data_IF_953986687002
#
_entry.id   IF_953986687002
#
_cell.length_a   1.000
_cell.length_b   1.000
_cell.length_c   1.000
_cell.angle_alpha   90.00
_cell.angle_beta   90.00
_cell.angle_gamma   90.00
#
_symmetry.space_group_name_H-M   'P 1'
#
loop_
_entity.id
_entity.type
_entity.pdbx_description
1 polymer ?
#
# COMPACT_ATOMS: atom_id res chain seq x y z
N UNK A 1 -19.02 3.71 -29.55
CA UNK A 1 -20.05 5.41 -29.39
C UNK A 1 -20.22 5.43 -27.53
N UNK A 2 -19.96 4.67 -26.79
CA UNK A 2 -20.43 4.66 -25.22
C UNK A 2 -18.86 5.48 -24.71
N UNK A 3 -17.45 4.56 -25.26
CA UNK A 3 -16.05 5.06 -24.96
C UNK A 3 -16.18 6.74 -25.55
N UNK A 4 -16.60 7.01 -26.46
CA UNK A 4 -16.55 8.35 -27.25
C UNK A 4 -17.05 9.64 -26.31
N UNK A 5 -18.48 8.81 -25.87
CA UNK A 5 -19.04 9.81 -24.44
C UNK A 5 -18.03 10.03 -23.44
N UNK A 6 -17.53 9.00 -23.18
CA UNK A 6 -17.08 9.17 -21.46
C UNK A 6 -16.12 9.70 -21.68
N UNK A 7 -14.99 9.59 -22.92
CA UNK A 7 -13.67 10.56 -23.04
C UNK A 7 -14.22 11.91 -23.31
N UNK A 8 -15.03 12.01 -23.88
CA UNK A 8 -15.80 13.38 -24.13
C UNK A 8 -15.95 14.34 -22.45
N UNK A 9 -16.80 13.80 -21.60
CA UNK A 9 -17.16 13.95 -20.28
C UNK A 9 -16.13 14.37 -19.41
N UNK A 10 -15.19 12.82 -19.21
CA UNK A 10 -14.19 12.77 -18.38
C UNK A 10 -13.11 12.01 -19.04
N UNK A 11 -12.60 13.35 -19.71
CA UNK A 11 -11.12 13.34 -20.53
C UNK A 11 -10.37 12.87 -19.42
N UNK A 12 -8.70 11.81 -19.87
CA UNK A 12 -7.81 11.80 -18.66
C UNK A 12 -6.99 12.94 -19.84
N UNK A 13 -6.99 14.05 -19.61
CA UNK A 13 -6.34 15.16 -19.71
C UNK A 13 -6.18 15.96 -18.78
N UNK A 14 -4.87 16.52 -17.76
CA UNK A 14 -4.96 16.83 -17.02
C UNK A 14 -5.42 18.55 -16.79
N UNK A 15 -5.20 18.83 -18.19
CA UNK A 15 -6.11 20.62 -17.88
C UNK A 15 -7.53 20.60 -17.69
N UNK A 16 -8.09 19.77 -18.23
CA UNK A 16 -9.44 19.52 -18.39
C UNK A 16 -10.15 18.93 -17.62
N UNK A 17 -9.36 18.07 -16.34
CA UNK A 17 -9.29 17.76 -15.39
C UNK A 17 -9.69 18.89 -14.55
N UNK A 18 -8.33 19.68 -14.40
CA UNK A 18 -7.50 21.03 -13.82
C UNK A 18 -9.27 22.07 -13.67
N UNK A 19 -9.88 21.95 -14.81
CA UNK A 19 -10.38 23.02 -15.46
C UNK A 19 -12.14 22.26 -14.12
N UNK A 20 -12.33 21.52 -13.79
CA UNK A 20 -13.56 20.60 -13.32
C UNK A 20 -13.03 20.39 -12.19
N UNK A 21 -11.67 21.01 -11.34
CA UNK A 21 -12.09 21.31 -9.85
C UNK A 21 -12.15 22.28 -9.26
N UNK A 22 -11.84 22.90 -8.31
CA UNK A 22 -11.87 24.24 -7.79
C UNK A 22 -10.36 25.12 -8.18
N UNK A 23 -10.49 26.37 -8.09
CA UNK A 23 -9.43 26.79 -8.00
C UNK A 23 -8.80 27.11 -7.48
N UNK A 24 -8.48 26.82 -6.57
CA UNK A 24 -7.91 26.44 -5.21
C UNK A 24 -6.93 25.49 -5.39
N UNK A 25 -7.28 23.96 -6.20
CA UNK A 25 -6.45 22.92 -6.31
C UNK A 25 -5.65 23.52 -8.01
N UNK A 26 -6.45 24.16 -8.59
CA UNK A 26 -5.41 24.80 -9.90
C UNK A 26 -4.11 25.62 -9.44
N UNK A 27 -4.04 26.24 -8.19
CA UNK A 27 -3.22 27.28 -7.72
C UNK A 27 -2.63 26.30 -7.34
N UNK A 28 -2.32 25.07 -6.37
CA UNK A 28 -1.83 24.19 -5.75
C UNK A 28 -0.70 23.56 -6.97
N UNK A 29 -1.29 23.52 -7.95
CA UNK A 29 -0.79 22.38 -8.65
C UNK A 29 0.19 22.85 -9.78
N UNK A 30 -0.46 24.32 -10.05
CA UNK A 30 0.51 25.29 -10.55
C UNK A 30 2.17 25.46 -9.71
N UNK A 31 2.16 25.69 -8.05
CA UNK A 31 3.24 25.64 -7.92
C UNK A 31 4.22 24.28 -7.37
N UNK A 32 3.32 23.19 -8.03
CA UNK A 32 4.27 21.68 -7.80
C UNK A 32 4.22 21.00 -9.34
N UNK A 33 5.48 21.11 -9.78
CA UNK A 33 5.68 21.11 -11.14
C UNK A 33 5.27 19.64 -10.95
N UNK A 34 6.46 18.90 -9.86
CA UNK A 34 6.83 17.37 -9.62
C UNK A 34 5.05 16.70 -10.17
N UNK A 35 4.25 17.38 -9.28
CA UNK A 35 2.54 16.52 -9.21
C UNK A 35 2.08 16.77 -10.44
N UNK A 36 2.26 18.30 -11.27
CA UNK A 36 2.14 18.30 -12.47
C UNK A 36 2.46 17.30 -13.62
N UNK A 37 3.69 16.64 -13.68
CA UNK A 37 4.08 15.76 -14.40
C UNK A 37 3.68 14.29 -14.16
N UNK A 38 3.36 14.50 -12.42
CA UNK A 38 2.79 12.66 -12.18
C UNK A 38 1.74 13.04 -12.97
N UNK A 39 0.73 14.36 -12.72
CA UNK A 39 -0.61 14.15 -13.04
C UNK A 39 -0.55 13.77 -14.89
N UNK A 40 0.44 14.38 -15.28
CA UNK A 40 0.44 14.49 -17.24
C UNK A 40 0.86 12.71 -17.56
N UNK A 41 1.65 12.16 -16.41
CA UNK A 41 2.02 10.80 -17.19
C UNK A 41 1.05 9.35 -16.72
N UNK A 42 0.26 9.59 -15.27
CA UNK A 42 -0.66 9.18 -15.33
C UNK A 42 -1.58 9.06 -15.98
N UNK A 43 -2.37 10.45 -16.52
CA UNK A 43 -3.37 10.17 -17.54
C UNK A 43 -2.84 10.02 -18.77
N UNK A 44 -1.73 9.96 -19.28
CA UNK A 44 -1.25 9.69 -20.78
C UNK A 44 -1.57 8.12 -20.82
N UNK A 45 -1.07 7.70 -19.77
CA UNK A 45 -1.43 5.57 -19.28
C UNK A 45 -2.93 5.42 -19.49
N UNK A 46 -3.23 6.22 -18.74
CA UNK A 46 -4.84 5.88 -18.50
C UNK A 46 -5.66 5.83 -19.64
N UNK A 47 -5.50 6.47 -20.57
CA UNK A 47 -5.26 6.92 -22.24
C UNK A 47 -5.38 6.14 -22.71
N UNK A 48 -4.00 5.47 -22.92
CA UNK A 48 -3.15 4.41 -24.13
C UNK A 48 -3.45 3.08 -23.71
N UNK A 49 -3.27 2.60 -22.74
CA UNK A 49 -2.42 1.76 -22.04
C UNK A 49 -3.34 0.74 -21.27
N UNK A 50 -4.04 1.21 -20.36
CA UNK A 50 -5.03 0.61 -19.11
C UNK A 50 -6.19 0.03 -19.82
N UNK A 51 -6.49 -0.03 -20.89
CA UNK A 51 -7.65 -0.78 -21.20
C UNK A 51 -8.66 -0.72 -20.86
N UNK A 52 -9.01 0.50 -20.25
CA UNK A 52 -10.37 0.63 -18.89
C UNK A 52 -11.41 0.24 -19.81
N UNK A 53 -12.08 -0.46 -18.92
CA UNK A 53 -14.44 -0.46 -19.03
C UNK A 53 -14.55 0.90 -19.18
N UNK A 54 -16.11 0.94 -19.32
CA UNK A 54 -16.69 2.32 -18.98
C UNK A 54 -16.76 2.26 -17.46
N UNK A 55 -17.09 1.23 -16.55
CA UNK A 55 -17.04 1.92 -15.40
C UNK A 55 -15.58 1.97 -14.56
N UNK A 56 -14.30 1.43 -15.09
CA UNK A 56 -13.11 1.27 -14.92
C UNK A 56 -12.45 2.90 -15.19
N UNK A 57 -13.11 3.49 -16.22
CA UNK A 57 -12.64 4.78 -16.80
C UNK A 57 -13.45 5.78 -15.78
N UNK A 58 -14.79 5.67 -15.30
CA UNK A 58 -15.18 6.31 -14.24
C UNK A 58 -14.46 6.70 -13.11
N UNK A 59 -14.76 5.35 -12.40
CA UNK A 59 -13.33 5.03 -11.12
C UNK A 59 -12.10 5.40 -11.18
N UNK A 60 -11.36 5.43 -12.17
CA UNK A 60 -10.13 5.83 -12.40
C UNK A 60 -10.58 7.49 -12.45
N UNK A 61 -11.11 8.55 -13.35
CA UNK A 61 -11.65 9.28 -13.18
C UNK A 61 -11.67 10.20 -11.78
N UNK A 62 -12.62 9.64 -11.08
CA UNK A 62 -13.11 10.29 -9.86
C UNK A 62 -12.04 9.78 -8.84
N UNK A 63 -11.16 8.83 -8.68
CA UNK A 63 -10.11 8.43 -7.47
C UNK A 63 -9.01 10.11 -8.05
N UNK A 64 -8.61 9.86 -9.47
CA UNK A 64 -7.40 10.74 -9.13
C UNK A 64 -8.03 12.53 -9.20
N UNK A 65 -9.52 12.79 -9.37
CA UNK A 65 -10.31 13.79 -8.92
C UNK A 65 -10.27 14.32 -7.42
N UNK A 66 -10.46 13.05 -6.94
CA UNK A 66 -10.85 12.89 -5.35
C UNK A 66 -9.24 13.56 -4.81
N UNK A 67 -8.37 12.64 -5.03
CA UNK A 67 -6.84 12.59 -4.69
C UNK A 67 -6.79 14.05 -4.84
N UNK A 68 -6.57 14.85 -5.67
CA UNK A 68 -6.17 16.04 -5.76
C UNK A 68 -7.22 17.01 -5.48
N UNK A 69 -8.30 16.81 -4.78
CA UNK A 69 -9.45 17.87 -4.27
C UNK A 69 -8.78 17.63 -2.45
N UNK A 70 -8.37 16.36 -1.64
CA UNK A 70 -8.18 15.64 -0.97
C UNK A 70 -6.56 16.54 -0.32
N UNK A 71 -5.80 16.81 -1.12
CA UNK A 71 -4.59 17.31 -1.36
C UNK A 71 -4.98 19.02 -1.10
N UNK A 72 -5.41 19.74 -1.47
CA UNK A 72 -6.18 20.91 -1.38
C UNK A 72 -6.52 21.05 -0.23
N UNK A 73 -7.62 20.11 0.06
CA UNK A 73 -8.04 20.59 1.34
C UNK A 73 -6.76 20.22 2.87
N UNK A 74 -6.12 19.29 2.48
CA UNK A 74 -4.75 19.44 3.75
C UNK A 74 -4.49 20.12 3.74
N UNK A 75 -4.10 21.19 2.24
CA UNK A 75 -3.15 22.54 2.43
C UNK A 75 -4.00 23.48 2.85
N UNK A 76 -5.45 23.81 2.88
CA UNK A 76 -6.13 24.69 3.80
C UNK A 76 -6.43 24.19 5.15
N UNK A 77 -6.17 23.10 5.45
CA UNK A 77 -6.58 23.03 6.66
C UNK A 77 -4.99 23.01 7.51
N UNK A 78 -3.98 22.93 7.07
CA UNK A 78 -2.66 23.70 7.06
C UNK A 78 -2.40 25.07 6.97
N UNK A 79 -3.15 25.98 6.37
CA UNK A 79 -3.43 27.17 6.42
C UNK A 79 -4.35 27.99 7.80
N UNK A 80 -5.17 27.24 7.92
CA UNK A 80 -6.27 27.15 8.90
C UNK A 80 -5.97 26.97 10.37
N UNK A 81 -4.97 25.87 10.80
CA UNK A 81 -4.16 25.69 11.50
C UNK A 81 -2.52 25.17 11.58
N UNK A 82 -1.92 26.23 11.35
CA UNK A 82 -0.85 26.11 11.66
C UNK A 82 0.13 25.59 12.12
N UNK A 83 -0.38 24.75 13.25
CA UNK A 83 0.29 23.87 14.39
C UNK A 83 0.40 22.33 13.47
N UNK A 84 -0.65 22.26 12.67
CA UNK A 84 -0.28 20.74 11.96
C UNK A 84 0.87 20.49 11.23
N UNK A 85 1.35 21.46 11.12
CA UNK A 85 2.69 21.12 10.18
C UNK A 85 4.06 21.27 11.29
N UNK A 86 3.70 21.39 13.11
CA UNK A 86 5.02 21.41 13.98
C UNK A 86 4.75 19.87 14.89
N UNK A 87 3.23 19.19 14.30
CA UNK A 87 3.12 18.11 14.86
C UNK A 87 4.52 17.11 15.02
N UNK A 88 4.93 16.12 15.82
CA UNK A 88 6.04 15.75 15.51
C UNK A 88 5.56 14.22 15.23
N UNK A 89 5.85 13.52 14.33
CA UNK A 89 6.00 11.94 13.93
C UNK A 89 7.69 11.73 14.33
N UNK A 90 6.82 10.82 15.33
CA UNK A 90 8.64 10.38 15.98
C UNK A 90 8.71 9.07 15.88
N UNK A 91 9.83 8.49 15.77
CA UNK A 91 9.84 7.09 16.09
C UNK A 91 8.79 5.97 15.22
N UNK A 92 8.25 6.29 14.08
CA UNK A 92 7.44 5.90 13.76
C UNK A 92 8.02 4.14 13.25
N UNK A 93 7.27 3.00 12.94
CA UNK A 93 7.47 1.72 12.91
C UNK A 93 6.99 1.78 11.29
N UNK A 94 7.62 1.02 10.60
CA UNK A 94 7.33 0.82 9.04
C UNK A 94 7.32 -0.83 8.86
N UNK A 95 6.56 -1.25 8.45
CA UNK A 95 6.15 -2.53 8.24
C UNK A 95 6.26 -2.74 6.55
N UNK A 96 7.43 -3.41 6.15
CA UNK A 96 7.63 -3.57 4.70
C UNK A 96 8.34 -4.86 4.19
N UNK A 97 8.30 -5.20 2.98
CA UNK A 97 8.36 -6.86 2.87
C UNK A 97 7.71 -7.03 1.26
N UNK A 98 7.90 -8.19 0.25
CA UNK A 98 7.37 -8.95 -0.19
C UNK A 98 5.75 -9.17 0.24
N UNK A 99 4.76 -8.32 -1.24
CA UNK A 99 3.38 -8.55 -0.49
C UNK A 99 2.89 -9.76 -0.44
N UNK A 100 2.08 -10.49 0.63
CA UNK A 100 2.22 -11.83 0.94
C UNK A 100 3.06 -12.57 1.89
N UNK A 101 4.39 -11.52 2.24
CA UNK A 101 5.26 -11.97 3.42
C UNK A 101 4.53 -12.17 4.58
N UNK A 102 3.09 -11.25 5.19
CA UNK A 102 2.67 -11.51 6.24
C UNK A 102 2.77 -10.19 6.87
N UNK A 103 3.22 -8.87 6.14
CA UNK A 103 3.08 -7.93 6.20
C UNK A 103 1.62 -7.12 6.78
N UNK A 104 0.35 -7.96 6.55
CA UNK A 104 -0.95 -7.12 6.22
C UNK A 104 -0.93 -7.67 8.10
N UNK A 105 -1.40 -9.23 8.19
CA UNK A 105 -1.43 -10.07 9.70
C UNK A 105 -0.12 -9.19 10.63
N UNK A 106 1.24 -8.94 10.64
CA UNK A 106 2.08 -7.49 11.39
C UNK A 106 1.05 -7.00 11.81
N UNK A 107 0.84 -6.06 10.83
CA UNK A 107 0.45 -4.35 10.69
C UNK A 107 -1.17 -4.66 11.48
N UNK A 108 -2.36 -5.80 11.33
CA UNK A 108 -2.88 -5.57 12.49
C UNK A 108 -2.87 -6.40 13.63
N UNK A 109 -1.71 -6.64 13.76
CA UNK A 109 -1.73 -7.30 15.12
C UNK A 109 -1.21 -5.92 15.82
N UNK A 110 0.01 -5.21 15.53
CA UNK A 110 0.36 -4.19 15.62
C UNK A 110 -0.30 -2.78 15.72
N UNK A 111 -1.26 -2.51 14.97
CA UNK A 111 -2.03 -1.70 15.04
C UNK A 111 -3.48 -2.03 16.13
N UNK A 112 -3.36 -3.16 16.39
CA UNK A 112 -4.21 -3.58 17.88
C UNK A 112 -4.25 -2.63 19.18
N UNK A 113 -2.68 -2.27 19.29
CA UNK A 113 -1.76 -1.80 20.40
C UNK A 113 -2.60 -0.35 20.69
N UNK A 114 -3.55 0.02 21.32
CA UNK A 114 -3.90 1.15 21.50
C UNK A 114 -2.75 2.73 21.73
N UNK A 115 -1.39 2.00 22.15
CA UNK A 115 -0.38 2.93 22.27
C UNK A 115 0.75 3.38 20.88
N UNK A 116 -0.29 1.93 19.56
CA UNK A 116 0.32 2.49 18.24
C UNK A 116 -1.04 3.12 17.39
N UNK A 117 -0.75 3.84 16.80
CA UNK A 117 -1.47 4.23 15.92
C UNK A 117 -1.57 4.08 13.89
N UNK A 118 -2.29 3.04 13.55
CA UNK A 118 -2.25 3.07 12.24
C UNK A 118 -3.50 4.33 11.41
N UNK A 119 -3.00 4.57 10.25
CA UNK A 119 -4.17 5.46 9.69
C UNK A 119 -5.14 4.40 9.13
N UNK A 120 -6.52 4.92 9.15
CA UNK A 120 -7.68 4.45 9.11
C UNK A 120 -8.16 3.90 7.66
N UNK A 121 -8.59 3.39 6.91
CA UNK A 121 -9.24 3.62 5.81
C UNK A 121 -10.10 4.72 5.35
N UNK A 122 -10.85 5.12 6.07
CA UNK A 122 -12.13 6.20 6.26
C UNK A 122 -11.09 7.48 6.09
N UNK A 123 -10.22 7.49 7.28
CA UNK A 123 -9.05 9.03 7.26
C UNK A 123 -8.65 9.33 6.27
N UNK A 124 -8.10 8.12 5.48
CA UNK A 124 -7.15 8.37 4.56
C UNK A 124 -7.99 8.82 2.93
N UNK A 125 -9.28 7.84 2.69
CA UNK A 125 -10.26 8.66 1.78
C UNK A 125 -10.94 9.72 2.31
N UNK A 126 -11.09 10.38 3.07
CA UNK A 126 -12.03 12.13 3.78
C UNK A 126 -10.51 12.21 4.82
N UNK A 127 -9.54 12.97 4.72
CA UNK A 127 -8.64 13.34 5.80
C UNK A 127 -8.94 14.60 6.08
N UNK A 128 -9.88 15.53 5.32
CA UNK A 128 -10.03 16.85 5.97
C UNK A 128 -11.37 17.23 6.24
N UNK A 129 -11.94 17.85 7.09
CA UNK A 129 -10.95 18.48 8.29
C UNK A 129 -10.21 17.26 9.16
N UNK A 130 -9.12 17.86 9.98
CA UNK A 130 -8.43 17.16 10.68
C UNK A 130 -9.27 16.03 11.48
N UNK A 131 -9.44 14.81 11.65
CA UNK A 131 -10.00 13.85 12.73
C UNK A 131 -10.53 14.40 13.90
N UNK A 132 -9.04 14.50 14.38
CA UNK A 132 -9.10 15.50 16.05
C UNK A 132 -9.87 16.63 16.15
N UNK A 133 -10.04 17.35 15.04
CA UNK A 133 -10.65 18.67 15.42
C UNK A 133 -12.14 18.24 15.31
N UNK A 134 -12.73 17.17 14.64
CA UNK A 134 -14.45 16.51 14.77
C UNK A 134 -15.06 16.28 15.68
N UNK A 135 -16.26 16.45 16.23
CA UNK A 135 -17.10 16.00 16.51
C UNK A 135 -17.86 14.22 16.74
N UNK A 136 -18.13 13.69 17.41
CA UNK A 136 -18.72 12.60 17.50
C UNK A 136 -19.63 12.12 16.00
N UNK A 137 -20.62 12.94 15.83
CA UNK A 137 -21.13 13.02 14.96
C UNK A 137 -20.85 13.13 13.12
N UNK A 138 -19.83 14.29 13.16
CA UNK A 138 -19.16 14.37 11.86
C UNK A 138 -18.10 13.14 11.58
N UNK A 139 -17.54 12.53 12.88
CA UNK A 139 -17.04 11.25 12.41
C UNK A 139 -17.53 9.76 12.13
N UNK A 140 -18.76 9.72 13.08
CA UNK A 140 -19.68 8.86 12.07
C UNK A 140 -19.74 9.25 10.74
N UNK A 141 -20.44 9.76 10.52
CA UNK A 141 -21.01 10.78 9.10
C UNK A 141 -19.94 10.25 8.00
N UNK A 142 -18.30 10.40 8.26
CA UNK A 142 -17.26 10.49 7.64
C UNK A 142 -16.78 8.78 7.68
N UNK A 143 -16.97 8.30 8.52
CA UNK A 143 -16.90 6.84 8.59
C UNK A 143 -18.30 5.91 8.01
N UNK A 144 -19.72 6.40 7.63
CA UNK A 144 -20.22 5.72 7.10
C UNK A 144 -20.34 6.40 5.51
N UNK A 145 -19.72 7.20 5.36
CA UNK A 145 -19.49 7.54 3.83
C UNK A 145 -18.52 6.78 3.12
N UNK A 146 -17.58 6.58 4.08
CA UNK A 146 -16.59 5.65 3.70
C UNK A 146 -16.81 4.46 3.46
N UNK A 147 -18.07 3.55 4.17
CA UNK A 147 -18.84 2.36 4.23
C UNK A 147 -19.24 2.38 3.20
N UNK A 148 -20.26 2.95 3.23
CA UNK A 148 -21.09 3.25 1.26
C UNK A 148 -20.16 2.88 0.37
N UNK A 149 -19.28 3.76 0.15
CA UNK A 149 -18.03 4.36 -1.06
C UNK A 149 -17.60 3.06 -1.15
N UNK A 150 -16.97 1.95 -0.15
CA UNK A 150 -16.31 0.90 -0.16
C UNK A 150 -17.47 -0.47 -0.58
N UNK A 151 -18.75 -0.23 0.03
CA UNK A 151 -19.73 -1.00 -0.64
C UNK A 151 -20.12 -0.99 -2.10
N UNK A 152 -20.02 0.58 -2.53
CA UNK A 152 -20.20 0.43 -4.24
C UNK A 152 -18.84 -0.43 -4.66
N UNK A 153 -18.15 -0.17 -4.36
CA UNK A 153 -16.66 -0.65 -4.66
C UNK A 153 -16.63 -2.18 -4.70
N UNK A 154 -17.13 -3.30 -3.89
CA UNK A 154 -17.23 -4.37 -3.76
C UNK A 154 -18.46 -4.87 -4.94
N UNK A 155 -19.56 -4.21 -4.91
CA UNK A 155 -20.47 -4.15 -6.14
C UNK A 155 -19.99 -4.18 -7.67
N UNK A 156 -18.90 -3.24 -8.12
CA UNK A 156 -18.30 -2.97 -9.29
C UNK A 156 -17.13 -3.96 -9.03
N UNK A 157 -16.42 -4.38 -8.04
CA UNK A 157 -15.28 -5.47 -7.81
C UNK A 157 -15.30 -6.95 -7.20
N UNK A 158 -16.46 -7.62 -7.24
CA UNK A 158 -16.70 -9.00 -6.57
C UNK A 158 -15.74 -9.26 -6.77
N UNK A 159 -15.57 -10.19 -5.42
CA UNK A 159 -14.14 -10.30 -5.52
C UNK A 159 -12.95 -10.42 -5.03
N UNK A 160 -12.86 -8.95 -5.41
CA UNK A 160 -11.97 -7.85 -4.95
C UNK A 160 -11.29 -8.35 -2.95
N UNK A 161 -12.61 -8.91 -2.18
CA UNK A 161 -13.00 -8.88 -0.73
C UNK A 161 -11.93 -9.59 -0.42
N UNK A 162 -12.29 -11.32 -1.47
CA UNK A 162 -11.85 -12.20 -0.79
C UNK A 162 -10.36 -12.25 -1.29
N UNK A 163 -9.89 -11.00 -1.96
CA UNK A 163 -7.88 -11.07 -2.15
C UNK A 163 -7.31 -9.94 -1.23
N UNK A 164 -8.36 -9.12 -0.23
CA UNK A 164 -7.41 -8.00 0.17
C UNK A 164 -8.88 -7.63 0.99
N UNK A 165 -8.63 -7.92 2.25
CA UNK A 165 -9.71 -7.56 3.57
C UNK A 165 -9.49 -6.07 3.21
N UNK A 166 -11.04 -4.87 2.90
CA UNK A 166 -11.32 -4.00 3.11
C UNK A 166 -12.09 -3.28 3.80
N UNK A 167 -12.18 -2.22 5.13
CA UNK A 167 -13.02 -2.05 5.71
C UNK A 167 -12.82 -0.50 6.16
N UNK A 168 -13.87 0.05 6.35
CA UNK A 168 -13.66 1.96 6.99
C UNK A 168 -12.67 2.05 8.12
N UNK A 169 -12.42 1.09 8.87
CA UNK A 169 -11.92 1.14 10.40
C UNK A 169 -11.01 0.39 10.01
N UNK A 170 -10.65 -0.34 9.25
CA UNK A 170 -8.90 -1.22 9.00
C UNK A 170 -8.34 -0.24 8.89
N UNK A 171 -6.86 -0.67 9.30
CA UNK A 171 -5.50 0.03 9.12
C UNK A 171 -5.47 -0.08 7.75
N UNK A 172 -5.14 0.88 6.97
CA UNK A 172 -4.99 1.31 5.96
C UNK A 172 -3.59 1.09 5.26
N UNK A 173 -2.89 1.24 3.99
CA UNK A 173 -1.52 1.45 3.40
C UNK A 173 -1.14 2.51 3.14
N UNK A 174 0.22 2.27 3.21
CA UNK A 174 0.66 4.08 3.17
C UNK A 174 0.67 4.47 1.36
N UNK A 175 0.63 3.34 0.18
CA UNK A 175 0.34 3.10 -1.16
C UNK A 175 -0.93 4.28 -1.28
N UNK A 176 -1.80 4.33 0.13
CA UNK A 176 -3.19 5.24 -0.42
C UNK A 176 -2.98 6.36 -0.27
N UNK A 177 -1.90 6.90 0.79
CA UNK A 177 -1.70 8.23 1.48
C UNK A 177 -0.15 8.59 0.11
N UNK A 178 0.50 7.94 -0.29
CA UNK A 178 1.38 8.34 -1.50
C UNK A 178 0.49 8.65 -2.78
N UNK A 179 -0.28 8.09 -3.01
CA UNK A 179 -1.48 8.16 -4.20
C UNK A 179 -1.96 9.99 -4.14
N UNK A 180 -1.65 10.50 -3.41
CA UNK A 180 -2.03 11.93 -2.84
C UNK A 180 -1.19 12.92 -3.65
N UNK A 181 0.22 12.33 -3.75
CA UNK A 181 1.35 12.69 -4.47
C UNK A 181 1.46 12.66 -6.05
N UNK A 182 -0.13 11.65 -6.34
CA UNK A 182 0.29 11.07 -7.76
C UNK A 182 1.13 9.79 -8.18
N UNK A 183 2.28 9.90 -6.90
CA UNK A 183 3.46 8.52 -7.31
C UNK A 183 3.35 7.57 -6.55
N UNK A 184 2.30 6.46 -6.96
CA UNK A 184 2.26 5.37 -5.88
C UNK A 184 2.34 4.22 -6.67
N UNK A 185 2.62 3.15 -6.08
CA UNK A 185 2.62 1.85 -6.68
C UNK A 185 1.15 1.15 -6.70
N UNK A 186 0.34 2.00 -6.20
CA UNK A 186 -1.43 1.78 -6.00
C UNK A 186 -1.76 1.73 -7.59
N UNK A 187 -1.33 2.91 -7.84
CA UNK A 187 -1.65 2.66 -9.52
C UNK A 187 -1.51 1.45 -10.42
N UNK A 188 -0.23 1.38 -10.49
CA UNK A 188 0.50 0.07 -10.62
C UNK A 188 -0.42 -1.53 -10.87
N UNK A 189 -0.74 -1.56 -9.26
CA UNK A 189 -1.71 -2.79 -8.89
C UNK A 189 -3.07 -2.80 -9.27
N UNK A 190 -3.38 -1.59 -9.57
CA UNK A 190 -4.92 -1.33 -10.03
C UNK A 190 -5.12 -1.07 -11.73
N UNK A 191 -4.11 -0.84 -11.95
CA UNK A 191 -4.08 -0.33 -13.42
C UNK A 191 -2.98 -0.87 -14.05
N UNK A 192 -3.04 -1.58 -15.43
CA UNK A 192 -1.76 -1.21 -16.60
C UNK A 192 -1.55 0.03 -17.00
N UNK A 193 0.05 0.29 -16.26
CA UNK A 193 0.80 1.60 -16.80
C UNK A 193 2.21 1.55 -16.88
N UNK A 194 2.11 0.90 -18.00
CA UNK A 194 3.61 0.87 -18.18
C UNK A 194 4.91 1.98 -18.14
N UNK A 195 4.16 3.30 -18.85
CA UNK A 195 4.84 4.23 -19.34
C UNK A 195 5.23 5.05 -17.89
N UNK A 196 3.84 4.58 -16.94
CA UNK A 196 3.86 5.32 -15.84
C UNK A 196 4.66 4.29 -14.79
N UNK A 197 4.64 3.09 -15.18
CA UNK A 197 6.05 2.69 -14.09
C UNK A 197 7.71 2.90 -14.71
N UNK A 198 7.51 2.80 -15.89
CA UNK A 198 9.20 3.72 -16.07
C UNK A 198 9.24 5.35 -15.11
N UNK A 199 8.82 5.89 -15.51
CA UNK A 199 8.70 6.98 -14.53
C UNK A 199 8.51 6.64 -13.22
N UNK A 200 8.01 6.14 -12.89
CA UNK A 200 7.79 6.05 -11.54
C UNK A 200 9.20 5.42 -10.78
N UNK A 201 9.74 4.37 -11.33
CA UNK A 201 11.18 3.65 -11.35
C UNK A 201 12.20 4.48 -11.22
N UNK A 202 12.36 5.81 -11.76
CA UNK A 202 13.44 6.43 -11.89
C UNK A 202 12.90 7.86 -11.13
N UNK A 203 11.89 7.88 -10.51
CA UNK A 203 11.44 9.43 -9.49
C UNK A 203 12.05 8.95 -7.92
N UNK A 204 12.65 10.35 -7.53
CA UNK A 204 12.92 10.76 -6.27
C UNK A 204 11.75 10.63 -5.72
N UNK A 205 11.54 9.46 -4.37
CA UNK A 205 10.74 9.48 -3.38
C UNK A 205 10.60 10.89 -2.30
N UNK A 206 11.39 11.19 -2.55
CA UNK A 206 11.73 11.98 -0.86
C UNK A 206 10.73 12.87 -0.81
N UNK A 207 10.21 14.15 -1.52
CA UNK A 207 9.12 14.65 -1.66
C UNK A 207 7.76 13.94 -1.38
N UNK A 208 7.52 12.41 -1.97
CA UNK A 208 6.74 12.17 -1.74
C UNK A 208 6.34 11.49 -0.21
N UNK A 209 7.51 10.85 0.20
CA UNK A 209 7.91 10.78 2.15
C UNK A 209 7.66 12.11 2.26
N UNK A 210 8.04 13.30 2.14
CA UNK A 210 7.73 14.16 2.90
C UNK A 210 6.49 14.83 2.67
N UNK A 211 5.74 14.67 2.19
CA UNK A 211 3.74 14.50 1.89
C UNK A 211 3.68 13.78 2.52
N UNK A 212 3.96 12.75 2.78
CA UNK A 212 3.24 11.65 3.73
C UNK A 212 3.74 11.82 5.28
N UNK A 213 4.58 12.41 5.60
CA UNK A 213 5.01 13.26 6.88
C UNK A 213 3.80 14.05 7.30
N UNK A 214 3.65 14.85 6.04
CA UNK A 214 2.29 16.21 5.71
C UNK A 214 0.94 15.31 6.60
N UNK A 215 0.83 14.41 5.70
CA UNK A 215 -0.49 13.91 5.63
C UNK A 215 -0.48 12.83 7.24
N UNK A 216 0.40 12.40 7.82
CA UNK A 216 0.22 11.63 9.29
C UNK A 216 0.21 13.25 10.43
N UNK A 217 0.64 13.72 10.12
CA UNK A 217 0.60 15.24 10.99
C UNK A 217 -0.86 16.15 10.96
N UNK A 218 -1.48 15.89 9.38
CA UNK A 218 -2.43 16.08 9.56
C UNK A 218 -3.84 14.99 10.58
N UNK A 219 -3.62 13.54 10.40
CA UNK A 219 -4.24 12.78 10.97
C UNK A 219 -4.15 12.63 12.24
N UNK A 220 -3.23 13.06 12.86
CA UNK A 220 -2.79 13.01 14.38
C UNK A 220 -2.95 14.18 14.87
N UNK A 221 -3.31 15.67 14.33
CA UNK A 221 -3.41 16.55 14.50
C UNK A 221 -4.81 16.71 15.95
N UNK A 222 -4.90 17.71 16.71
CA UNK A 222 -5.65 17.12 17.77
C UNK A 222 -5.98 15.66 18.84
N UNK A 223 -5.29 14.79 18.50
CA UNK A 223 -5.50 14.01 19.33
C UNK A 223 -4.29 13.49 20.02
N UNK A 224 -4.05 12.53 21.15
CA UNK A 224 -3.29 12.31 22.01
C UNK A 224 -1.99 11.63 20.84
N UNK A 225 -0.86 11.94 21.18
CA UNK A 225 0.18 11.77 20.42
C UNK A 225 0.80 10.19 20.59
N UNK A 226 0.43 9.36 19.70
CA UNK A 226 0.69 7.69 19.68
C UNK A 226 1.70 7.60 18.52
N UNK A 227 2.59 6.57 19.01
CA UNK A 227 3.53 6.01 17.86
C UNK A 227 2.95 5.34 16.77
N UNK A 228 3.36 5.98 15.39
CA UNK A 228 2.77 5.40 14.53
C UNK A 228 3.17 4.37 13.94
N UNK A 229 2.62 2.84 13.94
CA UNK A 229 2.46 1.73 12.83
C UNK A 229 2.10 1.75 11.38
N UNK A 230 2.95 1.81 10.70
CA UNK A 230 2.51 2.36 9.00
C UNK A 230 3.31 0.94 8.50
N UNK A 231 2.58 0.87 7.16
CA UNK A 231 2.68 -0.20 6.39
C UNK A 231 2.70 -0.16 5.06
N UNK A 232 3.98 -0.34 4.11
CA UNK A 232 3.62 -0.79 2.48
C UNK A 232 4.44 -1.87 2.28
N UNK A 233 4.10 -2.69 1.58
CA UNK A 233 5.28 -2.94 0.25
C UNK A 233 6.16 -2.38 -0.30
N UNK A 234 5.69 -1.31 -0.90
CA UNK A 234 6.51 -0.36 -1.30
C UNK A 234 7.39 0.68 -0.98
N UNK A 235 7.46 0.49 0.38
CA UNK A 235 8.85 1.17 0.85
C UNK A 235 9.94 0.23 0.80
N UNK A 236 9.95 -1.01 0.20
CA UNK A 236 10.90 -1.74 0.44
C UNK A 236 11.90 -1.15 -1.43
N UNK A 237 11.55 -0.85 -2.07
CA UNK A 237 12.06 0.13 -3.00
C UNK A 237 12.79 1.74 -2.56
N UNK A 238 12.65 1.95 -1.73
CA UNK A 238 12.12 3.25 -1.21
C UNK A 238 12.81 3.59 -0.13
N UNK A 239 13.59 2.76 0.80
CA UNK A 239 14.31 2.88 2.19
C UNK A 239 14.90 4.13 2.00
N UNK A 240 16.58 4.12 1.26
CA UNK A 240 16.64 5.21 0.98
C UNK A 240 16.01 7.02 1.00
N UNK A 241 14.84 7.28 0.65
CA UNK A 241 13.59 8.45 0.83
C UNK A 241 12.99 8.36 2.44
N UNK A 242 12.83 7.09 2.20
CA UNK A 242 12.36 7.00 4.02
C UNK A 242 13.05 7.36 5.08
N UNK A 243 14.26 6.93 4.76
CA UNK A 243 15.13 7.48 5.84
C UNK A 243 15.65 8.71 5.90
N UNK A 244 15.55 9.10 5.30
CA UNK A 244 16.00 10.72 5.12
C UNK A 244 14.65 11.56 5.75
N UNK A 245 13.60 11.20 5.14
CA UNK A 245 12.53 11.73 5.76
C UNK A 245 12.19 11.41 7.38
N UNK A 246 12.34 10.15 7.68
CA UNK A 246 11.95 9.32 9.09
C UNK A 246 13.22 8.81 9.66
N UNK A 247 14.52 9.07 9.91
CA UNK A 247 15.89 8.88 10.03
C UNK A 247 15.70 8.05 11.45
N UNK A 248 14.78 8.44 12.33
CA UNK A 248 14.63 7.72 13.48
C UNK A 248 13.65 6.49 13.59
N UNK A 249 12.98 5.95 12.15
CA UNK A 249 12.45 5.02 11.73
C UNK A 249 12.83 3.58 12.38
N UNK A 250 11.88 2.94 12.48
CA UNK A 250 12.31 1.38 12.63
C UNK A 250 11.26 0.76 11.64
N UNK A 251 12.52 0.30 10.62
CA UNK A 251 11.68 -1.00 9.57
C UNK A 251 11.55 -2.12 10.04
N UNK A 252 10.81 -2.92 9.86
CA UNK A 252 10.09 -3.98 10.50
C UNK A 252 9.95 -4.89 8.28
N UNK A 253 11.24 -5.63 8.21
CA UNK A 253 11.23 -6.30 7.22
C UNK A 253 10.55 -7.52 7.06
N UNK A 254 9.40 -7.94 6.37
CA UNK A 254 9.16 -9.60 6.73
C UNK A 254 9.96 -10.34 5.59
N UNK A 255 10.24 -11.43 5.27
CA UNK A 255 10.31 -12.61 4.48
C UNK A 255 9.88 -13.41 3.78
N UNK A 256 9.43 -13.90 2.44
CA UNK A 256 9.45 -15.41 2.73
C UNK A 256 9.95 -15.48 1.20
N UNK A 257 9.71 -16.69 0.89
CA UNK A 257 10.13 -17.18 -0.93
C UNK A 257 9.44 -16.68 -1.88
N UNK A 258 10.22 -15.87 -2.78
CA UNK A 258 9.64 -15.20 -3.74
C UNK A 258 8.71 -16.47 -4.88
N UNK A 259 9.68 -17.42 -4.39
CA UNK A 259 9.16 -18.55 -6.00
C UNK A 259 7.84 -19.00 -5.23
N UNK A 260 7.05 -18.53 -3.62
CA UNK A 260 6.07 -18.88 -3.22
C UNK A 260 4.91 -17.36 -3.41
N UNK A 261 5.81 -16.36 -3.19
CA UNK A 261 4.49 -15.41 -2.85
C UNK A 261 4.23 -14.57 -4.31
N UNK A 262 5.36 -14.56 -5.30
CA UNK A 262 5.18 -14.20 -6.69
C UNK A 262 3.41 -14.86 -7.43
N UNK A 263 3.75 -16.02 -7.60
CA UNK A 263 2.37 -16.76 -8.42
C UNK A 263 1.09 -15.83 -7.21
N UNK A 264 1.05 -15.79 -6.43
CA UNK A 264 0.01 -15.53 -5.45
C UNK A 264 -0.24 -13.86 -5.88
N UNK A 265 0.87 -13.05 -5.96
CA UNK A 265 0.98 -11.65 -5.92
C UNK A 265 0.20 -11.55 -7.59
N UNK A 266 0.68 -12.21 -8.52
CA UNK A 266 0.41 -11.94 -9.86
C UNK A 266 -0.85 -12.34 -10.01
N UNK A 267 -1.62 -13.63 -9.19
CA UNK A 267 -3.20 -13.41 -9.18
C UNK A 267 -4.04 -12.84 -8.52
N UNK A 268 -3.63 -12.05 -7.68
CA UNK A 268 -3.99 -10.91 -6.79
C UNK A 268 -4.34 -9.09 -8.03
N UNK A 269 -3.00 -9.35 -8.58
CA UNK A 269 -2.89 -7.89 -9.69
C UNK A 269 -3.62 -8.26 -10.98
N UNK A 270 -4.01 -9.63 -11.42
CA UNK A 270 -4.82 -9.89 -12.38
C UNK A 270 -6.44 -9.65 -12.08
N UNK A 271 -6.77 -10.27 -10.53
CA UNK A 271 -7.90 -9.92 -10.22
C UNK A 271 -8.03 -8.76 -9.99
N UNK A 272 -7.03 -7.56 -9.46
CA UNK A 272 -7.45 -6.46 -8.87
C UNK A 272 -7.51 -5.27 -10.42
N UNK A 273 -7.02 -5.79 -11.55
CA UNK A 273 -6.64 -5.02 -12.95
C UNK A 273 -7.98 -5.47 -13.46
N UNK A 274 -8.69 -7.08 -13.80
CA UNK A 274 -9.88 -7.12 -13.92
C UNK A 274 -11.16 -6.55 -13.89
N UNK A 275 -11.42 -6.38 -12.46
CA UNK A 275 -12.33 -5.13 -12.13
C UNK A 275 -12.32 -4.49 -12.79
N UNK A 276 -11.58 -3.44 -13.71
CA UNK A 276 -11.66 -2.13 -14.67
C UNK A 276 -11.28 -2.27 -15.57
N UNK A 277 -10.33 -3.27 -16.27
CA UNK A 277 -10.01 -3.13 -17.19
C UNK A 277 -9.98 -4.46 -18.17
N UNK A 278 -10.38 -4.91 -19.36
CA UNK A 278 -10.37 -6.04 -20.55
C UNK A 278 -9.02 -6.18 -20.82
N UNK A 279 -8.47 -7.78 -21.66
CA UNK A 279 -7.54 -7.88 -22.06
C UNK A 279 -6.87 -8.12 -21.17
N UNK A 280 -6.68 -8.52 -20.13
CA UNK A 280 -5.55 -8.65 -19.22
C UNK A 280 -4.75 -9.74 -19.48
N UNK A 281 -3.48 -9.28 -19.82
CA UNK A 281 -2.02 -10.31 -19.90
C UNK A 281 -1.86 -10.73 -19.06
N UNK A 282 -2.29 -12.05 -18.35
CA UNK A 282 -1.50 -13.09 -17.52
C UNK A 282 0.05 -12.75 -17.23
N UNK A 283 0.57 -13.23 -18.50
CA UNK A 283 2.24 -13.22 -18.35
C UNK A 283 2.96 -11.79 -18.30
N UNK A 284 2.32 -11.42 -18.66
CA UNK A 284 2.65 -9.61 -19.12
C UNK A 284 2.73 -9.35 -17.46
N UNK A 285 1.61 -9.77 -16.69
CA UNK A 285 1.70 -9.38 -15.28
C UNK A 285 2.21 -10.15 -14.39
N UNK A 286 2.94 -11.58 -14.84
CA UNK A 286 3.69 -12.13 -13.88
C UNK A 286 5.68 -11.55 -14.35
N UNK A 287 5.65 -11.04 -15.85
CA UNK A 287 6.81 -10.27 -15.99
C UNK A 287 6.88 -9.18 -15.23
N UNK A 288 6.07 -8.18 -15.24
CA UNK A 288 6.11 -7.14 -14.39
C UNK A 288 5.95 -6.96 -12.86
N UNK A 289 5.71 -8.53 -12.25
CA UNK A 289 5.43 -8.95 -10.80
C UNK A 289 7.24 -9.49 -10.32
N UNK A 290 7.65 -9.77 -11.11
CA UNK A 290 9.11 -10.25 -11.27
C UNK A 290 9.87 -9.30 -11.60
N UNK A 291 10.06 -8.93 -12.31
CA UNK A 291 10.86 -7.70 -12.52
C UNK A 291 10.86 -6.67 -11.11
N UNK A 292 9.42 -5.93 -11.50
CA UNK A 292 9.42 -5.17 -10.14
C UNK A 292 10.33 -5.49 -8.64
N UNK A 293 9.84 -6.62 -8.28
CA UNK A 293 9.94 -6.96 -6.99
C UNK A 293 11.98 -7.67 -7.04
N UNK A 294 12.11 -7.59 -7.68
CA UNK A 294 13.92 -8.52 -8.22
C UNK A 294 14.23 -6.90 -7.64
N UNK A 295 13.66 -5.97 -8.39
CA UNK A 295 14.71 -4.94 -8.25
C UNK A 295 14.00 -3.62 -7.02
N UNK A 296 13.25 -4.23 -6.27
CA UNK A 296 13.36 -3.72 -4.95
C UNK A 296 13.72 -4.29 -4.08
N UNK A 297 13.83 -5.38 -4.21
CA UNK A 297 15.03 -6.33 -3.79
C UNK A 297 16.34 -5.87 -3.42
N UNK A 298 16.99 -5.91 -4.99
CA UNK A 298 18.32 -5.37 -5.05
C UNK A 298 17.89 -4.01 -4.09
N UNK A 299 17.46 -3.09 -4.42
CA UNK A 299 17.74 -1.84 -3.87
C UNK A 299 17.58 -1.14 -2.78
N UNK A 300 16.79 -2.38 -2.19
CA UNK A 300 16.67 -2.39 -0.43
C UNK A 300 18.15 -3.14 0.10
N UNK A 301 18.67 -4.63 -0.44
CA UNK A 301 19.79 -4.88 -0.08
C UNK A 301 20.99 -3.60 0.13
N UNK A 302 21.20 -3.72 -1.70
CA UNK A 302 22.36 -2.44 -1.21
C UNK A 302 22.39 -1.26 -0.80
N UNK A 303 20.82 -0.60 -0.55
CA UNK A 303 20.63 0.62 0.47
C UNK A 303 20.70 0.06 2.10
N UNK A 304 20.65 -0.95 2.42
CA UNK A 304 20.96 -1.35 3.78
C UNK A 304 21.96 -1.87 4.17
N UNK A 305 22.91 -2.28 2.98
CA UNK A 305 24.45 -2.37 3.54
C UNK A 305 25.17 -1.38 3.79
N UNK A 306 24.53 -0.25 3.51
CA UNK A 306 25.75 1.44 3.58
C UNK A 306 24.81 2.03 4.44
N UNK A 307 23.44 2.17 5.16
CA UNK A 307 23.00 2.50 5.62
C UNK A 307 22.57 2.15 6.99
N UNK A 308 22.46 3.28 7.98
CA UNK A 308 22.21 3.40 9.62
C UNK A 308 21.11 2.97 9.51
N UNK A 309 20.19 2.95 8.98
CA UNK A 309 18.85 2.72 9.01
C UNK A 309 18.23 1.55 9.97
N UNK A 310 17.41 1.31 11.05
CA UNK A 310 17.19 0.42 12.01
C UNK A 310 16.42 -0.05 11.47
N UNK A 311 16.73 -1.53 11.09
CA UNK A 311 15.75 -2.50 10.42
C UNK A 311 16.29 -4.04 10.75
N UNK A 312 14.83 -4.69 11.31
CA UNK A 312 14.39 -5.70 12.11
C UNK A 312 13.74 -6.75 10.95
N UNK A 313 14.35 -7.43 11.19
CA UNK A 313 14.18 -8.86 9.87
C UNK A 313 13.24 -9.82 10.50
N UNK A 314 11.89 -9.98 9.89
CA UNK A 314 11.26 -10.87 10.44
C UNK A 314 10.70 -11.84 9.74
N UNK A 315 10.94 -13.17 9.37
CA UNK A 315 10.50 -14.40 8.86
C UNK A 315 9.10 -14.82 9.17
N UNK A 316 8.20 -14.92 7.66
CA UNK A 316 7.32 -15.26 7.56
C UNK A 316 6.54 -16.40 8.53
N UNK A 317 7.17 -17.81 8.80
CA UNK A 317 6.91 -18.75 9.09
C UNK A 317 6.86 -18.66 10.57
N UNK A 318 7.80 -17.19 11.23
CA UNK A 318 7.86 -17.53 12.29
C UNK A 318 6.90 -16.43 13.03
N UNK A 319 6.85 -15.61 12.23
CA UNK A 319 5.21 -14.80 12.26
C UNK A 319 4.01 -15.58 12.53
N UNK A 320 3.84 -15.92 11.75
CA UNK A 320 2.61 -17.41 11.68
C UNK A 320 2.67 -18.20 12.99
N UNK A 321 4.29 -18.99 12.89
CA UNK A 321 4.28 -19.99 14.13
C UNK A 321 4.33 -19.48 15.48
N UNK A 322 4.76 -19.03 15.47
CA UNK A 322 5.40 -18.38 16.91
C UNK A 322 4.92 -16.82 17.12
N UNK A 323 3.50 -16.22 16.81
CA UNK A 323 3.33 -14.99 16.54
C UNK A 323 3.35 -14.15 17.61
N UNK A 324 3.58 -14.70 19.17
CA UNK A 324 3.95 -14.07 20.33
C UNK A 324 5.28 -13.70 20.98
N UNK A 325 6.42 -14.89 20.47
CA UNK A 325 7.71 -14.42 20.58
C UNK A 325 8.37 -13.56 19.25
N UNK A 326 7.53 -13.72 18.27
CA UNK A 326 7.78 -12.46 17.36
C UNK A 326 8.03 -11.30 17.67
N UNK A 327 6.23 -10.69 18.10
CA UNK A 327 6.00 -10.15 18.59
C UNK A 327 6.67 -9.04 19.54
N UNK A 328 7.02 -10.18 20.23
CA UNK A 328 7.74 -9.55 21.76
C UNK A 328 9.65 -8.94 21.05
N UNK A 329 10.12 -9.80 20.50
CA UNK A 329 10.95 -9.73 20.20
C UNK A 329 11.10 -8.10 18.81
N UNK A 330 9.88 -7.97 18.68
CA UNK A 330 9.38 -6.85 17.66
C UNK A 330 9.29 -5.54 18.75
N UNK A 331 8.05 -5.56 19.93
CA UNK A 331 8.35 -4.81 20.98
C UNK A 331 9.68 -4.31 21.03
N UNK A 332 10.25 -5.41 21.94
CA UNK A 332 11.95 -5.48 22.60
C UNK A 332 12.63 -4.10 21.46
N UNK A 333 12.74 -4.31 20.85
CA UNK A 333 13.42 -3.90 19.50
C UNK A 333 12.72 -2.20 18.86
N UNK A 334 11.34 -2.48 19.18
CA UNK A 334 10.81 -1.22 19.24
C UNK A 334 11.11 0.05 20.79
N UNK A 335 11.62 -0.34 21.96
CA UNK A 335 11.84 -0.27 22.98
C UNK A 335 10.30 0.35 23.20
N UNK A 336 9.25 -0.82 23.14
CA UNK A 336 8.16 -0.67 23.35
C UNK A 336 7.94 -1.86 24.65
N UNK A 337 6.96 -1.84 25.97
CA UNK A 337 6.66 -2.72 26.85
C UNK A 337 5.71 -3.55 26.25
N UNK A 338 6.44 -4.94 26.23
CA UNK A 338 5.86 -6.29 26.50
C UNK A 338 5.28 -7.01 27.46
N UNK A 339 3.82 -7.54 27.94
CA UNK A 339 3.18 -8.27 28.84
C UNK A 339 2.50 -9.45 28.59
N UNK A 340 1.45 -9.62 29.57
CA UNK A 340 0.45 -11.20 29.51
C UNK A 340 -0.45 -10.07 28.96
N UNK A 341 -0.74 -8.56 28.84
CA UNK A 341 -1.71 -7.48 28.58
C UNK A 341 -1.30 -7.98 26.63
N UNK A 342 -0.43 -7.71 26.37
CA UNK A 342 0.10 -7.46 24.39
C UNK A 342 -0.08 -8.97 24.32
N UNK A 343 0.45 -10.17 24.98
CA UNK A 343 0.52 -11.30 24.20
C UNK A 343 -1.30 -11.97 24.38
N UNK A 344 -2.19 -11.91 25.91
CA UNK A 344 -3.46 -11.86 25.12
C UNK A 344 -4.34 -10.96 24.22
N UNK A 345 -3.87 -9.88 23.54
CA UNK A 345 -4.29 -9.27 23.06
C UNK A 345 -3.96 -9.35 21.77
N UNK A 346 -3.19 -10.17 21.64
CA UNK A 346 -2.50 -11.09 20.21
C UNK A 346 -3.28 -12.21 20.28
N UNK A 347 -3.46 -12.97 21.21
CA UNK A 347 -4.30 -14.37 20.75
C UNK A 347 -5.68 -13.93 20.58
N UNK A 348 -6.63 -12.99 21.02
CA UNK A 348 -7.40 -12.30 20.94
C UNK A 348 -7.58 -11.65 19.58
N UNK A 349 -6.67 -10.98 18.95
CA UNK A 349 -6.83 -10.55 17.06
C UNK A 349 -6.54 -12.04 16.28
N UNK A 350 -5.49 -12.98 16.34
CA UNK A 350 -5.33 -13.76 15.74
C UNK A 350 -6.86 -15.20 15.76
N UNK A 351 -7.31 -15.01 16.99
CA UNK A 351 -8.72 -15.97 16.85
C UNK A 351 -9.58 -15.30 16.25
N UNK A 352 -9.99 -13.86 16.02
CA UNK A 352 -10.74 -13.35 15.23
C UNK A 352 -10.41 -13.33 14.09
N UNK A 353 -9.24 -13.38 13.78
CA UNK A 353 -8.99 -13.35 12.33
C UNK A 353 -7.52 -14.53 12.07
N UNK A 354 -8.50 -15.82 12.06
CA UNK A 354 -7.77 -16.78 11.35
C UNK A 354 -7.50 -16.93 9.80
N UNK A 355 -6.50 -17.43 9.38
CA UNK A 355 -5.98 -17.92 8.40
C UNK A 355 -7.02 -18.70 7.38
N UNK A 356 -6.89 -17.90 6.49
CA UNK A 356 -7.98 -18.21 5.38
C UNK A 356 -9.39 -17.97 5.47
N UNK A 357 -9.96 -17.28 6.87
CA UNK A 357 -10.76 -16.39 6.76
C UNK A 357 -11.44 -15.50 5.27
N UNK A 358 -10.95 -15.74 4.15
CA UNK A 358 -11.18 -15.17 3.04
C UNK A 358 -11.38 -16.15 1.84
N UNK A 359 -11.34 -17.19 1.93
CA UNK A 359 -11.08 -18.35 1.30
C UNK A 359 -9.54 -18.77 0.29
N UNK A 360 -9.37 -20.02 0.05
CA UNK A 360 -8.20 -20.36 -0.47
C UNK A 360 -8.16 -19.96 -2.34
N UNK A 361 -7.12 -19.11 -2.90
CA UNK A 361 -7.34 -18.71 -4.03
C UNK A 361 -6.46 -19.85 -4.79
N UNK A 362 -6.97 -20.32 -5.63
CA UNK A 362 -6.64 -21.65 -6.31
C UNK A 362 -5.79 -20.70 -7.48
N UNK A 363 -4.35 -21.10 -8.17
CA UNK A 363 -3.86 -20.73 -8.73
C UNK A 363 -2.75 -21.73 -9.23
N UNK A 364 -1.76 -21.52 -10.39
CA UNK A 364 -0.98 -22.34 -10.47
C UNK A 364 0.15 -21.44 -11.35
N UNK A 365 1.27 -21.15 -11.24
CA UNK A 365 2.07 -20.42 -11.44
C UNK A 365 2.45 -20.10 -13.21
N UNK A 366 2.23 -21.11 -13.73
CA UNK A 366 2.21 -21.00 -15.69
C UNK A 366 1.44 -20.57 -15.85
N UNK A 367 0.02 -20.25 -15.02
CA UNK A 367 -1.48 -18.89 -15.61
C UNK A 367 -0.63 -17.79 -16.10
N UNK A 368 0.75 -17.28 -15.26
CA UNK A 368 1.23 -16.04 -15.09
C UNK A 368 2.46 -16.16 -16.32
N UNK A 369 2.47 -17.06 -16.81
CA UNK A 369 4.17 -17.59 -17.12
C UNK A 369 5.35 -17.61 -16.43
N UNK A 370 5.21 -17.93 -15.35
CA UNK A 370 6.36 -18.17 -14.06
C UNK A 370 6.48 -19.38 -14.23
N UNK A 371 7.72 -19.31 -13.73
CA UNK A 371 8.60 -21.00 -13.69
C UNK A 371 9.10 -21.02 -12.63
N UNK A 372 9.08 -22.27 -11.71
CA UNK A 372 9.85 -22.07 -9.85
C UNK A 372 10.92 -21.89 -10.47
N UNK A 373 11.93 -22.53 -11.62
CA UNK A 373 13.37 -22.52 -11.69
C UNK A 373 13.95 -21.08 -12.14
N UNK A 374 12.99 -20.39 -13.02
CA UNK A 374 13.26 -19.17 -13.68
C UNK A 374 13.33 -17.89 -12.30
N UNK A 375 12.35 -18.60 -11.45
CA UNK A 375 11.96 -17.28 -10.07
C UNK A 375 13.25 -17.72 -8.91
N UNK A 376 13.73 -18.92 -8.97
CA UNK A 376 14.50 -19.72 -7.96
C UNK A 376 16.00 -18.68 -8.50
N UNK A 377 16.73 -18.45 -10.27
CA UNK A 377 17.51 -18.04 -10.57
C UNK A 377 17.48 -16.40 -10.03
N UNK A 378 16.46 -15.95 -10.38
CA UNK A 378 16.40 -14.42 -10.46
C UNK A 378 16.25 -13.52 -9.21
N UNK A 379 16.17 -14.51 -8.28
CA UNK A 379 16.34 -14.85 -6.66
C UNK A 379 17.17 -15.02 -6.11
N UNK A 380 18.23 -15.31 -6.70
CA UNK A 380 18.94 -16.85 -6.23
C UNK A 380 20.12 -16.08 -5.26
N UNK A 381 20.53 -14.79 -5.06
CA UNK A 381 21.13 -13.96 -4.12
C UNK A 381 20.06 -13.74 -3.20
N UNK A 382 18.83 -13.73 -2.79
CA UNK A 382 18.10 -13.10 -1.79
C UNK A 382 17.86 -14.67 -1.01
N UNK A 383 17.35 -16.16 -1.82
CA UNK A 383 17.20 -16.91 -1.29
C UNK A 383 18.29 -17.18 -0.72
N UNK A 384 19.59 -17.12 -1.00
CA UNK A 384 20.92 -17.81 -0.43
C UNK A 384 20.79 -16.72 0.76
N UNK A 385 21.12 -15.72 0.67
CA UNK A 385 20.75 -14.55 2.25
C UNK A 385 20.07 -15.13 2.92
N UNK A 386 18.47 -15.85 2.78
CA UNK A 386 17.60 -16.38 3.61
C UNK A 386 17.27 -17.68 3.97
N UNK A 387 18.89 -18.28 3.79
CA UNK A 387 19.18 -19.67 3.68
C UNK A 387 17.89 -20.85 2.94
N UNK A 388 17.52 -19.83 1.91
CA UNK A 388 16.37 -21.19 1.42
C UNK A 388 16.80 -21.72 0.10
N UNK A 389 18.40 -21.43 -0.52
CA UNK A 389 18.93 -22.19 -1.29
C UNK A 389 19.39 -24.23 -1.12
N UNK A 390 18.73 -24.63 -1.37
CA UNK A 390 18.63 -26.33 -1.26
C UNK A 390 17.31 -26.64 -0.50
N UNK A 391 16.70 -26.12 -0.17
CA UNK A 391 15.24 -26.82 -0.51
C UNK A 391 14.46 -26.63 -2.06
N UNK A 392 15.04 -27.77 -2.40
CA UNK A 392 14.51 -28.29 -3.52
C UNK A 392 13.41 -27.92 -3.43
N UNK A 393 11.84 -27.42 -4.33
CA UNK A 393 10.80 -27.50 -3.67
C UNK A 393 10.22 -28.92 -3.42
N UNK A 394 9.75 -29.37 -2.44
CA UNK A 394 9.22 -30.27 -2.20
C UNK A 394 7.57 -29.99 -2.61
N UNK A 395 7.00 -30.56 -3.58
CA UNK A 395 5.81 -30.62 -4.05
C UNK A 395 5.20 -30.88 -3.28
N UNK A 396 5.28 -31.63 -2.41
CA UNK A 396 4.50 -32.58 -1.62
C UNK A 396 3.79 -31.85 -0.43
N UNK A 397 4.26 -30.58 -0.23
CA UNK A 397 3.17 -29.77 1.06
C UNK A 397 2.15 -28.93 0.82
N UNK A 398 1.45 -29.65 -0.87
CA UNK A 398 0.57 -29.16 -0.87
C UNK A 398 -0.95 -30.32 -0.76
N UNK A 399 -0.58 -31.12 -0.07
CA UNK A 399 -1.61 -31.92 0.20
C UNK A 399 -1.91 -33.04 1.50
N UNK A 400 -1.50 -32.23 2.27
CA UNK A 400 -1.12 -32.59 3.64
C UNK A 400 -1.91 -32.06 4.69
N UNK A 401 -3.47 -31.22 4.37
CA UNK A 401 -4.08 -31.00 5.78
C UNK A 401 -5.44 -31.00 4.87
N UNK A 402 -5.95 -32.27 4.93
CA UNK A 402 -6.97 -33.00 5.05
C UNK A 402 -7.08 -33.82 6.19
N UNK A 403 -7.29 -33.17 7.30
CA UNK A 403 -8.43 -34.09 7.74
C UNK A 403 -8.50 -33.14 9.41
#
# INVERSE_FOLDING_TARGET
MRDRVLNKLMPFDAQLLLRRVNRQVQDQFRQDPSLEEALVRLLADYRREASLTPVGHLIAWNDVKRLLVNRSHLALDRQRWPTIATQPVTRPIFITGLPRSGTTLLHGLMASDPRLQAPLTWEVMDPSPPPGSCNFDQLRKRIERARRQLRWFDRLAPGFQALHEVGAELPQECIAITAHSLRSLRFLVTYRLPGYADYLADTDMRDVYQYHRQFLQQLQFGRETCRWVLKAPAHLANLEALAEVYPDALVIQTHRDPVTTLPSLASLRVAARSAFASGIDRAEVGREVTDYWANALQRSATFRAQSQLQVLDVDYNDLVKYPLATLERIYNRAELHWSDREAERTRIYLARNPQGKHGLHRYQAEDFGLNGNALSETFYTYRERMGWTGRQGDPATHNSMEN
#
